data_IF_935582485005
#
_entry.id   IF_935582485005
#
_cell.length_a   1.000
_cell.length_b   1.000
_cell.length_c   1.000
_cell.angle_alpha   90.00
_cell.angle_beta   90.00
_cell.angle_gamma   90.00
#
_symmetry.space_group_name_H-M   'P 1'
#
loop_
_entity.id
_entity.type
_entity.pdbx_description
1 polymer ?
#
# COMPACT_ATOMS: atom_id res chain seq x y z
N UNK A 1 -3.17 10.53 4.32
CA UNK A 1 -3.81 9.69 2.87
C UNK A 1 -4.39 8.95 3.34
N UNK A 2 -5.52 8.89 2.98
CA UNK A 2 -6.37 7.57 3.16
C UNK A 2 -6.19 6.15 2.91
N UNK A 3 -6.09 5.55 3.66
CA UNK A 3 -5.77 3.52 3.11
C UNK A 3 -6.37 2.96 2.68
N UNK A 4 -6.51 2.32 1.58
CA UNK A 4 -7.31 1.56 0.52
C UNK A 4 -6.15 0.01 0.83
N UNK A 5 -6.88 -0.92 1.37
CA UNK A 5 -5.99 -2.31 1.83
C UNK A 5 -7.80 -3.16 1.81
N UNK A 6 -7.19 -4.45 1.38
CA UNK A 6 -8.37 -5.05 1.43
C UNK A 6 -8.19 -6.04 2.75
N UNK A 7 -9.55 -6.05 3.36
CA UNK A 7 -9.81 -6.95 4.15
C UNK A 7 -9.29 -8.31 4.76
N UNK A 8 -8.60 -8.76 5.34
CA UNK A 8 -8.07 -10.41 5.85
C UNK A 8 -9.30 -10.89 5.80
N UNK A 9 -9.79 -11.94 5.02
CA UNK A 9 -10.68 -12.69 5.22
C UNK A 9 -10.44 -13.77 5.74
N UNK A 10 -11.55 -14.12 6.99
CA UNK A 10 -11.27 -15.13 7.89
C UNK A 10 -12.11 -16.05 7.65
N UNK A 11 -11.05 -16.88 7.37
CA UNK A 11 -12.04 -18.69 7.25
C UNK A 11 -13.11 -19.16 7.78
N UNK A 12 -12.96 -18.63 8.98
CA UNK A 12 -14.50 -18.74 9.63
C UNK A 12 -14.89 -17.87 10.85
N UNK A 13 -15.80 -17.52 10.39
CA UNK A 13 -15.64 -16.27 11.22
C UNK A 13 -17.72 -15.88 10.46
N UNK A 14 -18.92 -16.03 11.13
CA UNK A 14 -20.27 -15.60 10.52
C UNK A 14 -20.46 -13.48 10.68
N UNK A 15 -19.34 -13.28 10.94
CA UNK A 15 -18.95 -11.85 10.88
C UNK A 15 -18.64 -11.70 9.95
N UNK A 16 -19.81 -10.38 9.29
CA UNK A 16 -19.45 -9.60 7.95
C UNK A 16 -17.92 -8.42 8.22
N UNK A 17 -16.96 -8.98 7.43
CA UNK A 17 -15.19 -7.86 7.80
C UNK A 17 -15.48 -6.71 7.44
N UNK A 18 -16.43 -6.36 6.22
CA UNK A 18 -16.60 -4.65 6.27
C UNK A 18 -17.89 -3.65 7.38
N UNK A 19 -18.55 -4.83 8.62
CA UNK A 19 -19.47 -4.13 9.36
C UNK A 19 -17.49 -3.72 10.80
N UNK A 20 -18.19 -2.41 11.25
CA UNK A 20 -17.55 -2.01 11.96
C UNK A 20 -17.62 -3.11 13.58
N UNK A 21 -16.34 -3.09 14.20
CA UNK A 21 -16.79 -3.71 15.92
C UNK A 21 -16.19 -3.45 16.63
N UNK A 22 -16.99 -4.37 17.63
CA UNK A 22 -16.88 -3.39 19.31
C UNK A 22 -15.59 -2.64 19.16
N UNK A 23 -15.50 -1.56 19.71
CA UNK A 23 -14.15 -1.45 20.08
C UNK A 23 -12.89 -0.78 18.72
N UNK A 24 -13.69 -0.49 18.11
CA UNK A 24 -12.98 -0.10 16.71
C UNK A 24 -12.90 1.23 16.66
N UNK A 25 -12.13 2.28 16.80
CA UNK A 25 -11.36 3.50 16.10
C UNK A 25 -12.54 4.08 15.24
N UNK A 26 -13.11 5.32 14.98
CA UNK A 26 -13.50 5.82 13.77
C UNK A 26 -13.10 5.52 12.99
N UNK A 27 -11.73 5.84 12.81
CA UNK A 27 -10.51 5.78 11.36
C UNK A 27 -11.06 4.74 10.76
N UNK A 28 -11.30 3.41 11.91
CA UNK A 28 -11.11 2.03 10.93
C UNK A 28 -12.58 1.34 11.07
N UNK A 29 -13.61 1.95 11.53
CA UNK A 29 -14.86 1.64 11.08
C UNK A 29 -15.22 2.39 9.39
N UNK A 30 -14.69 3.71 9.62
CA UNK A 30 -14.89 4.19 7.86
C UNK A 30 -13.89 3.44 7.16
N UNK A 31 -13.13 3.19 7.45
CA UNK A 31 -12.43 2.38 6.41
C UNK A 31 -12.88 1.34 6.23
N UNK A 32 -13.37 0.23 6.94
CA UNK A 32 -13.83 -0.85 6.74
C UNK A 32 -15.19 -0.76 5.78
N UNK A 33 -16.31 0.27 6.10
CA UNK A 33 -17.22 0.96 5.42
C UNK A 33 -16.81 1.34 3.81
N UNK A 34 -15.57 2.34 3.65
CA UNK A 34 -15.36 2.50 2.31
C UNK A 34 -14.88 0.91 1.42
N UNK A 35 -14.20 -0.03 2.16
CA UNK A 35 -13.42 -1.24 1.80
C UNK A 35 -14.94 -2.39 0.79
N UNK A 36 -15.77 -1.66 1.87
CA UNK A 36 -17.07 -2.31 1.35
C UNK A 36 -17.62 -2.47 -0.35
N UNK A 37 -17.93 -0.90 -0.87
CA UNK A 37 -17.70 -0.05 -1.88
C UNK A 37 -17.06 -0.85 -3.14
N UNK A 38 -17.89 -0.77 -4.22
CA UNK A 38 -17.21 -1.13 -5.26
C UNK A 38 -16.13 -0.07 -5.98
N UNK A 39 -16.57 1.05 -5.50
CA UNK A 39 -15.06 1.91 -6.17
C UNK A 39 -13.67 1.79 -5.50
N UNK A 40 -14.28 1.47 -4.33
CA UNK A 40 -13.14 1.17 -2.84
C UNK A 40 -12.15 0.02 -3.73
N UNK A 41 -12.94 -1.18 -4.05
CA UNK A 41 -12.32 -2.77 -4.70
C UNK A 41 -11.76 -2.25 -5.71
N UNK A 42 -12.06 -1.36 -7.09
CA UNK A 42 -11.43 -1.11 -8.35
C UNK A 42 -10.23 0.02 -7.89
N UNK A 43 -10.11 1.48 -7.46
CA UNK A 43 -9.45 2.18 -6.36
C UNK A 43 -8.12 0.83 -6.07
N UNK A 44 -8.18 -0.11 -5.42
CA UNK A 44 -7.34 -0.77 -4.84
C UNK A 44 -6.50 -1.76 -5.98
N UNK A 45 -7.43 -2.50 -6.85
CA UNK A 45 -7.13 -3.04 -7.86
C UNK A 45 -6.35 -2.27 -9.11
N UNK A 46 -6.39 -1.09 -9.47
CA UNK A 46 -5.98 -0.23 -10.01
C UNK A 46 -4.28 0.30 -9.84
N UNK A 47 -4.42 0.80 -8.29
CA UNK A 47 -3.13 1.38 -7.61
C UNK A 47 -2.26 -0.33 -6.96
N UNK A 48 -2.89 -1.67 -7.13
CA UNK A 48 -2.12 -2.77 -7.03
C UNK A 48 -1.03 -2.80 -8.11
N UNK A 49 -1.74 -2.82 -9.08
CA UNK A 49 -1.39 -2.47 -10.69
C UNK A 49 0.22 -2.19 -10.57
N UNK A 50 -0.02 -0.26 -10.25
CA UNK A 50 0.98 0.57 -10.40
C UNK A 50 2.01 0.49 -9.06
N UNK A 51 1.92 0.48 -7.88
CA UNK A 51 2.85 0.74 -6.79
C UNK A 51 2.83 -0.93 -5.88
N UNK A 52 2.57 -1.54 -6.15
CA UNK A 52 3.10 -2.60 -5.42
C UNK A 52 3.84 -3.70 -6.21
N UNK A 53 4.28 -3.24 -7.35
CA UNK A 53 5.31 -3.65 -8.77
C UNK A 53 6.45 -2.80 -8.40
N UNK A 54 5.98 -1.52 -8.43
CA UNK A 54 7.49 -0.53 -8.23
C UNK A 54 7.91 -1.16 -6.66
N UNK A 55 7.53 -1.10 -5.42
CA UNK A 55 7.76 -1.44 -3.95
C UNK A 55 8.47 -2.87 -4.04
N UNK A 56 7.97 -3.98 -4.89
CA UNK A 56 8.74 -4.82 -4.89
C UNK A 56 9.97 -5.18 -5.69
N UNK A 57 10.17 -4.75 -6.95
CA UNK A 57 11.21 -4.27 -7.62
C UNK A 57 12.32 -3.91 -6.87
N UNK A 58 11.88 -2.78 -6.25
CA UNK A 58 12.70 -1.91 -5.35
C UNK A 58 13.07 -2.79 -3.85
N UNK A 59 12.23 -3.04 -3.02
CA UNK A 59 12.67 -4.22 -2.09
C UNK A 59 13.51 -5.29 -2.60
N UNK A 60 13.04 -6.53 -3.43
CA UNK A 60 13.57 -7.43 -3.82
C UNK A 60 15.06 -7.34 -4.80
N UNK A 61 14.89 -7.06 -5.61
CA UNK A 61 15.78 -6.46 -6.63
C UNK A 61 16.58 -5.13 -7.03
N UNK A 62 16.23 -4.06 -5.84
CA UNK A 62 17.31 -2.82 -5.73
C UNK A 62 17.86 -2.78 -4.34
N UNK A 63 17.39 -3.54 -3.69
CA UNK A 63 17.94 -3.60 -1.70
C UNK A 63 17.42 -2.45 -1.22
N UNK A 64 16.06 -2.14 -1.25
CA UNK A 64 15.31 -1.20 -0.45
C UNK A 64 14.80 -2.16 0.63
N UNK A 65 15.22 -3.11 1.45
CA UNK A 65 14.70 -3.46 2.38
C UNK A 65 15.25 -3.70 3.46
N UNK A 66 16.50 -2.98 3.39
CA UNK A 66 17.61 -3.03 4.86
C UNK A 66 17.81 -1.70 4.84
N UNK A 67 17.92 -0.45 5.73
CA UNK A 67 18.03 1.05 5.70
C UNK A 67 19.57 1.08 6.41
N UNK A 68 20.23 1.69 5.92
CA UNK A 68 21.87 1.88 7.02
C UNK A 68 22.04 2.93 7.91
N UNK A 69 20.66 4.03 7.66
CA UNK A 69 20.28 5.13 8.53
C UNK A 69 19.25 4.72 8.99
N UNK A 70 19.02 5.52 10.55
CA UNK A 70 18.40 5.45 12.02
C UNK A 70 17.12 6.70 11.46
N UNK A 71 17.40 8.12 11.22
CA UNK A 71 16.01 8.89 11.01
C UNK A 71 15.34 9.00 10.04
N UNK A 72 14.13 9.25 10.40
CA UNK A 72 12.94 9.02 9.52
C UNK A 72 12.83 10.41 8.20
N UNK A 73 13.96 11.19 8.83
CA UNK A 73 14.05 12.44 7.54
C UNK A 73 14.95 11.91 6.50
N UNK A 74 16.16 10.75 6.68
CA UNK A 74 17.31 10.14 6.42
C UNK A 74 16.77 9.10 4.99
N UNK A 75 15.39 8.42 6.12
CA UNK A 75 15.22 7.15 5.88
C UNK A 75 14.00 7.64 3.89
N UNK A 76 13.24 8.70 4.50
CA UNK A 76 12.43 9.46 3.30
C UNK A 76 13.73 9.30 1.98
N UNK A 77 14.52 10.67 2.54
CA UNK A 77 15.26 11.05 1.24
C UNK A 77 15.85 9.86 0.58
N UNK A 78 16.66 8.19 1.26
CA UNK A 78 16.63 7.54 0.44
C UNK A 78 15.20 6.68 -0.47
N UNK A 79 14.38 6.53 0.21
CA UNK A 79 13.20 5.94 -0.14
C UNK A 79 12.78 7.12 -1.82
N UNK A 80 12.70 8.39 -1.41
CA UNK A 80 12.41 9.22 -2.50
C UNK A 80 13.62 9.10 -3.25
N UNK A 81 15.04 9.39 -3.58
CA UNK A 81 16.18 8.73 -4.55
C UNK A 81 15.87 7.35 -5.34
N UNK A 82 15.38 6.53 -4.64
CA UNK A 82 14.79 4.98 -5.20
C UNK A 82 13.37 5.40 -5.71
N UNK A 83 13.08 6.12 -5.30
CA UNK A 83 11.03 6.06 -6.31
C UNK A 83 11.75 6.96 -8.16
N UNK A 84 12.59 7.90 -7.77
CA UNK A 84 12.64 8.24 -9.11
C UNK A 84 13.24 7.74 -9.91
N UNK A 85 14.67 7.08 -9.31
CA UNK A 85 15.50 6.78 -9.78
C UNK A 85 14.47 5.06 -10.83
N UNK A 86 13.92 4.79 -10.21
CA UNK A 86 12.44 3.41 -10.42
C UNK A 86 11.84 3.91 -11.38
N UNK A 87 11.44 5.37 -11.40
CA UNK A 87 10.52 5.93 -12.62
C UNK A 87 10.98 6.59 -13.91
N UNK A 88 12.17 6.99 -13.57
CA UNK A 88 13.16 7.47 -14.80
C UNK A 88 13.52 6.41 -15.54
N UNK A 89 14.15 4.88 -14.94
CA UNK A 89 14.10 3.68 -15.25
C UNK A 89 12.93 3.54 -16.34
N UNK A 90 11.47 3.12 -15.51
CA UNK A 90 10.60 2.97 -16.49
C UNK A 90 10.00 3.85 -17.24
N UNK A 91 10.89 5.03 -17.53
CA UNK A 91 10.43 6.21 -18.68
C UNK A 91 11.43 5.74 -19.95
N UNK A 92 12.60 5.42 -19.78
CA UNK A 92 13.21 5.13 -21.01
C UNK A 92 13.00 3.43 -21.01
N UNK A 93 12.27 3.02 -20.26
CA UNK A 93 12.25 1.35 -21.16
C UNK A 93 10.65 1.57 -21.44
N UNK A 94 10.03 2.48 -21.50
CA UNK A 94 8.93 2.37 -22.41
C UNK A 94 9.00 3.77 -23.68
N UNK A 95 9.75 4.31 -23.88
CA UNK A 95 10.34 5.03 -24.32
C UNK A 95 11.14 4.42 -25.88
#
# INVERSE_FOLDING_TARGET
MTPYIPLNRKKKTAIDPHLPRPGDPPVIAEWRARMATQDAKRIYKDRAATAESANADLKCLRGLDRFLVRTLPKVTCVVFWSAIAYNALKLLALA
#
